data_IF_973448808568
#
_entry.id   IF_973448808568
#
_cell.length_a   1.000
_cell.length_b   1.000
_cell.length_c   1.000
_cell.angle_alpha   90.00
_cell.angle_beta   90.00
_cell.angle_gamma   90.00
#
_symmetry.space_group_name_H-M   'P 1'
#
loop_
_entity.id
_entity.type
_entity.pdbx_description
1 polymer ?
#
# COMPACT_ATOMS: atom_id res chain seq x y z
N UNK A 1 6.96 7.48 6.56
CA UNK A 1 7.95 8.40 7.83
C UNK A 1 6.51 7.52 9.17
N UNK A 2 7.72 6.96 9.79
CA UNK A 2 7.13 6.07 11.25
C UNK A 2 6.26 7.17 12.35
N UNK A 3 6.38 8.15 12.41
CA UNK A 3 6.55 9.27 12.96
C UNK A 3 5.08 9.52 13.07
N UNK A 4 4.79 10.26 11.30
CA UNK A 4 3.55 10.32 11.22
C UNK A 4 2.61 9.14 11.10
N UNK A 5 2.79 8.17 11.13
CA UNK A 5 2.07 7.03 10.81
C UNK A 5 1.52 6.80 12.27
N UNK A 6 2.46 6.60 13.36
CA UNK A 6 2.27 6.90 14.61
C UNK A 6 1.16 7.71 15.34
N UNK A 7 1.34 8.75 14.68
CA UNK A 7 0.21 9.99 15.31
C UNK A 7 -0.96 9.90 14.11
N UNK A 8 -0.81 9.76 13.33
CA UNK A 8 -2.38 9.30 12.14
C UNK A 8 -3.24 7.92 13.16
N UNK A 9 -2.07 7.28 13.59
CA UNK A 9 -3.05 5.83 14.41
C UNK A 9 -3.31 6.46 15.64
N UNK A 10 -2.98 7.62 15.98
CA UNK A 10 -3.02 7.78 17.81
C UNK A 10 -4.48 8.89 17.36
N UNK A 11 -4.70 9.70 16.13
CA UNK A 11 -5.64 10.60 15.60
C UNK A 11 -6.76 9.40 14.96
N UNK A 12 -6.63 8.52 14.49
CA UNK A 12 -8.06 7.76 13.79
C UNK A 12 -8.21 7.03 15.02
N UNK A 13 -7.21 6.79 16.60
CA UNK A 13 -7.96 6.05 17.45
C UNK A 13 -7.25 4.66 17.52
N UNK A 14 -6.55 4.51 16.66
CA UNK A 14 -5.58 3.04 16.33
C UNK A 14 -4.46 3.11 17.35
N UNK A 15 -4.24 2.18 17.92
CA UNK A 15 -3.07 1.12 18.85
C UNK A 15 -2.18 0.15 18.59
N UNK A 16 -0.98 -0.14 18.93
CA UNK A 16 -0.62 -1.31 18.85
C UNK A 16 -0.65 -2.11 20.16
N UNK A 17 -1.68 -3.18 19.82
CA UNK A 17 -1.86 -4.01 21.78
C UNK A 17 -0.73 -4.31 22.46
N UNK A 18 -0.42 -3.59 23.55
CA UNK A 18 1.01 -3.85 24.18
C UNK A 18 1.72 -2.45 24.11
N UNK A 19 1.85 -1.35 23.19
CA UNK A 19 2.63 -0.10 23.45
C UNK A 19 1.52 1.42 23.08
N UNK A 20 1.80 1.77 23.88
CA UNK A 20 0.92 2.88 23.82
C UNK A 20 1.10 4.45 23.11
N UNK A 21 0.02 4.55 22.26
CA UNK A 21 -0.37 5.24 21.10
C UNK A 21 1.23 6.86 20.78
N UNK A 22 2.15 6.95 20.09
CA UNK A 22 2.89 8.20 19.99
C UNK A 22 3.85 7.62 19.65
N UNK A 23 5.04 8.36 20.76
CA UNK A 23 6.63 8.06 20.59
C UNK A 23 6.58 6.54 20.37
N UNK A 24 6.15 5.58 21.61
CA UNK A 24 6.41 4.62 21.50
C UNK A 24 6.46 3.81 20.42
N UNK A 25 4.83 3.87 19.58
CA UNK A 25 4.48 3.27 18.74
C UNK A 25 5.77 3.98 17.62
N UNK A 26 6.03 5.26 17.30
CA UNK A 26 6.64 5.22 16.38
C UNK A 26 8.39 4.60 16.35
N UNK A 27 8.83 4.66 17.79
CA UNK A 27 10.07 3.73 18.21
C UNK A 27 10.07 2.22 17.90
N UNK A 28 9.16 1.57 18.05
CA UNK A 28 8.37 0.18 17.42
C UNK A 28 8.88 0.20 15.69
N UNK A 29 7.81 0.87 15.06
CA UNK A 29 7.63 0.72 13.75
C UNK A 29 9.05 0.92 13.25
N UNK A 30 9.68 2.06 13.28
CA UNK A 30 11.15 2.42 13.28
C UNK A 30 12.18 1.15 13.01
N UNK A 31 11.86 0.65 14.52
CA UNK A 31 13.05 -0.65 14.79
C UNK A 31 12.34 -1.82 13.55
N UNK A 32 11.60 -2.24 13.64
CA UNK A 32 10.81 -3.07 12.24
C UNK A 32 11.43 -2.76 10.84
N UNK A 33 10.52 -1.59 10.85
CA UNK A 33 10.83 -0.90 9.16
C UNK A 33 12.79 -1.18 9.22
N UNK A 34 13.60 -0.98 9.79
CA UNK A 34 15.21 -0.94 9.63
C UNK A 34 15.36 -2.00 9.82
N UNK A 35 14.79 -3.34 10.33
CA UNK A 35 15.28 -4.70 10.10
C UNK A 35 14.66 -5.03 9.37
N UNK A 36 13.33 -4.74 8.52
CA UNK A 36 12.98 -5.22 7.14
C UNK A 36 13.41 -4.81 6.19
N UNK A 37 13.88 -3.25 6.05
CA UNK A 37 14.55 -2.93 5.32
C UNK A 37 16.15 -3.40 4.83
N UNK A 38 16.39 -3.62 5.74
CA UNK A 38 17.91 -3.95 6.11
C UNK A 38 18.10 -5.75 5.38
N UNK A 39 17.08 -6.35 5.37
CA UNK A 39 16.63 -7.81 4.84
C UNK A 39 16.51 -7.46 3.31
N UNK A 40 15.71 -6.77 3.27
CA UNK A 40 15.34 -6.26 2.05
C UNK A 40 16.31 -5.92 0.75
N UNK A 41 17.09 -4.89 1.43
CA UNK A 41 18.28 -4.00 0.72
C UNK A 41 19.27 -5.51 0.54
N UNK A 42 19.46 -6.30 0.92
CA UNK A 42 20.33 -7.17 1.17
C UNK A 42 19.91 -8.72 0.04
N UNK A 43 18.53 -8.50 -0.64
CA UNK A 43 18.05 -9.63 -1.11
C UNK A 43 17.90 -8.71 -2.24
N UNK A 44 17.63 -7.77 -2.56
CA UNK A 44 17.60 -6.79 -3.66
C UNK A 44 18.92 -6.18 -4.53
N UNK A 45 20.19 -6.71 -3.74
CA UNK A 45 21.34 -6.35 -4.11
C UNK A 45 21.85 -8.13 -4.96
N UNK A 46 21.48 -9.04 -4.25
CA UNK A 46 21.51 -10.19 -5.09
C UNK A 46 20.78 -10.35 -6.28
N UNK A 47 19.13 -10.09 -6.36
CA UNK A 47 18.48 -10.19 -7.74
C UNK A 47 19.06 -8.93 -8.64
N UNK A 48 19.77 -8.14 -8.09
CA UNK A 48 19.95 -6.95 -9.03
C UNK A 48 21.78 -7.55 -9.84
N UNK A 49 22.17 -8.51 -9.34
CA UNK A 49 24.11 -9.17 -9.22
C UNK A 49 23.70 -10.34 -10.04
N UNK A 50 22.32 -11.04 -9.85
CA UNK A 50 22.67 -12.06 -11.04
C UNK A 50 22.73 -12.28 -12.16
N UNK A 51 21.68 -10.87 -12.90
CA UNK A 51 21.82 -10.89 -14.32
C UNK A 51 23.42 -10.11 -14.98
N UNK A 52 23.94 -10.00 -14.30
CA UNK A 52 24.87 -9.43 -14.61
C UNK A 52 25.95 -10.43 -14.54
N UNK A 53 26.12 -11.15 -13.90
CA UNK A 53 26.86 -12.17 -13.25
C UNK A 53 26.50 -13.42 -14.78
N UNK A 54 25.44 -13.70 -14.35
CA UNK A 54 25.10 -14.86 -15.36
C UNK A 54 25.79 -14.67 -16.97
N UNK A 55 25.18 -12.70 -17.36
CA UNK A 55 25.55 -12.99 -18.70
C UNK A 55 27.31 -13.01 -18.71
N UNK A 56 28.29 -12.62 -17.74
CA UNK A 56 29.56 -12.30 -18.04
C UNK A 56 30.07 -13.43 -18.26
N UNK A 57 29.62 -14.43 -17.17
CA UNK A 57 29.90 -15.94 -17.16
C UNK A 57 29.48 -16.70 -18.40
N UNK A 58 28.42 -16.69 -19.45
CA UNK A 58 28.54 -17.31 -20.61
C UNK A 58 28.79 -16.68 -21.18
N UNK A 59 29.36 -15.31 -21.57
CA UNK A 59 30.11 -14.69 -22.54
C UNK A 59 28.88 -14.17 -23.70
N UNK A 60 27.87 -13.95 -23.49
CA UNK A 60 26.74 -13.51 -24.64
C UNK A 60 26.67 -11.90 -24.15
N UNK A 61 27.65 -11.06 -24.40
CA UNK A 61 28.26 -10.27 -24.40
C UNK A 61 27.63 -9.35 -25.95
N UNK A 62 28.17 -10.07 -26.61
CA UNK A 62 27.90 -10.13 -27.95
C UNK A 62 26.55 -10.53 -28.70
N UNK A 63 26.23 -11.08 -27.99
CA UNK A 63 24.67 -11.38 -28.29
C UNK A 63 23.53 -10.70 -27.87
N UNK A 64 23.55 -10.21 -26.63
CA UNK A 64 22.73 -9.40 -26.15
C UNK A 64 23.56 -8.62 -25.16
N UNK A 65 23.38 -7.32 -26.28
CA UNK A 65 23.67 -6.02 -26.01
C UNK A 65 23.34 -5.10 -24.97
N UNK A 66 21.74 -5.36 -25.16
CA UNK A 66 20.62 -5.08 -23.84
C UNK A 66 20.49 -6.41 -22.64
N UNK A 67 20.98 -7.32 -22.50
CA UNK A 67 20.37 -8.16 -22.12
C UNK A 67 20.13 -8.19 -20.56
N UNK A 68 20.88 -7.74 -19.42
CA UNK A 68 20.97 -7.49 -18.19
C UNK A 68 20.21 -6.32 -17.93
N UNK A 69 20.13 -5.09 -18.64
CA UNK A 69 19.44 -4.24 -17.55
C UNK A 69 17.96 -3.86 -18.29
N UNK A 70 17.74 -4.39 -19.44
CA UNK A 70 16.39 -4.39 -20.30
C UNK A 70 15.65 -5.22 -19.46
N UNK A 71 16.14 -6.73 -18.92
CA UNK A 71 15.29 -7.66 -18.01
C UNK A 71 14.78 -6.72 -16.90
N UNK A 72 15.76 -6.68 -16.43
CA UNK A 72 15.59 -5.55 -14.85
C UNK A 72 14.74 -4.39 -15.03
N UNK A 73 14.57 -3.56 -15.94
CA UNK A 73 13.73 -2.49 -16.22
C UNK A 73 11.91 -3.23 -16.57
N UNK A 74 12.11 -4.36 -17.63
CA UNK A 74 10.61 -4.95 -17.93
C UNK A 74 10.16 -5.61 -16.44
N UNK A 75 11.19 -5.99 -16.02
CA UNK A 75 10.53 -6.64 -14.47
C UNK A 75 9.82 -5.29 -13.39
N UNK A 76 10.61 -4.22 -13.55
CA UNK A 76 10.35 -3.01 -12.79
C UNK A 76 9.10 -2.43 -13.12
N UNK A 77 9.18 -2.28 -14.64
CA UNK A 77 7.95 -1.33 -14.91
C UNK A 77 6.81 -2.08 -14.75
N UNK A 78 6.82 -3.51 -15.13
CA UNK A 78 5.79 -5.14 -14.91
C UNK A 78 5.27 -5.12 -14.07
N UNK A 79 5.70 -4.97 -12.68
CA UNK A 79 5.19 -5.00 -11.30
C UNK A 79 4.35 -3.52 -11.12
N UNK A 80 5.06 -2.32 -11.55
CA UNK A 80 4.25 -0.84 -11.26
C UNK A 80 3.14 -0.96 -12.11
N UNK A 81 2.95 -1.62 -13.37
CA UNK A 81 1.95 -1.72 -13.97
C UNK A 81 0.73 -2.91 -13.47
N UNK A 82 1.32 -3.73 -12.98
CA UNK A 82 0.35 -4.50 -12.19
C UNK A 82 -0.49 -3.70 -11.12
N UNK A 83 -0.01 -3.64 -10.06
CA UNK A 83 0.07 -2.55 -9.24
C UNK A 83 -0.64 -1.37 -9.38
N UNK A 84 -0.59 -0.87 -10.44
CA UNK A 84 -1.37 -0.04 -11.14
C UNK A 84 -2.75 -0.40 -11.35
N UNK A 85 -3.21 -1.80 -11.98
CA UNK A 85 -3.86 -2.36 -12.44
C UNK A 85 -4.79 -2.98 -11.53
N UNK A 86 -3.97 -3.27 -10.47
CA UNK A 86 -4.72 -3.91 -8.79
C UNK A 86 -5.92 -2.26 -8.34
N UNK A 87 -4.97 -1.05 -7.61
CA UNK A 87 -5.70 -0.33 -7.61
C UNK A 87 -6.50 -0.09 -8.26
N UNK A 88 -6.63 0.08 -9.24
CA UNK A 88 -8.14 0.25 -10.23
C UNK A 88 -9.41 -0.87 -9.52
N UNK A 89 -8.34 -2.15 -9.49
CA UNK A 89 -9.68 -2.86 -9.20
C UNK A 89 -10.38 -2.96 -7.33
N UNK A 90 -9.56 -2.49 -6.63
CA UNK A 90 -10.10 -2.11 -5.46
C UNK A 90 -10.67 -1.02 -5.41
N UNK A 91 -10.69 0.02 -5.80
CA UNK A 91 -11.42 1.45 -6.08
C UNK A 91 -12.63 0.69 -6.17
N UNK A 92 -13.53 -0.49 -7.00
CA UNK A 92 -14.69 -0.74 -7.43
C UNK A 92 -15.83 -1.48 -6.21
N UNK A 93 -14.87 -1.52 -5.37
CA UNK A 93 -15.10 -2.70 -4.12
C UNK A 93 -15.10 -1.53 -2.73
N UNK A 94 -14.86 -0.35 -2.91
CA UNK A 94 -14.72 0.69 -1.94
C UNK A 94 -16.41 1.68 -2.19
N UNK A 95 -17.14 1.21 -3.50
CA UNK A 95 -18.78 1.80 -3.63
C UNK A 95 -19.53 1.41 -2.58
N UNK A 96 -19.39 0.23 -2.70
CA UNK A 96 -20.57 -0.62 -1.88
C UNK A 96 -21.41 -0.24 -0.69
N UNK A 97 -20.26 0.68 0.35
CA UNK A 97 -20.69 0.67 1.46
C UNK A 97 -21.19 1.93 1.85
N UNK A 98 -20.88 3.00 0.78
CA UNK A 98 -21.51 4.57 1.35
C UNK A 98 -22.73 4.53 0.77
N UNK A 99 -23.63 3.56 -0.37
CA UNK A 99 -25.13 4.18 -0.67
C UNK A 99 -25.99 3.52 0.37
N UNK A 100 -25.83 2.40 1.17
CA UNK A 100 -26.79 1.99 1.56
C UNK A 100 -27.57 3.03 2.96
N UNK A 101 -26.53 3.48 3.51
CA UNK A 101 -26.75 4.48 4.93
C UNK A 101 -27.48 5.67 4.50
N UNK A 102 -27.53 6.50 2.94
CA UNK A 102 -28.75 7.28 2.70
C UNK A 102 -29.76 7.24 2.51
N UNK A 103 -29.92 5.62 2.20
CA UNK A 103 -31.74 5.28 1.85
C UNK A 103 -32.28 5.25 3.38
N UNK A 104 -31.50 4.64 4.36
CA UNK A 104 -32.14 4.34 5.17
C UNK A 104 -32.32 5.86 6.66
N UNK A 105 -31.49 6.86 6.33
CA UNK A 105 -31.72 7.89 7.08
C UNK A 105 -33.10 8.93 6.57
N UNK A 106 -33.81 9.07 5.37
CA UNK A 106 -34.30 9.28 4.41
C UNK A 106 -35.78 8.97 4.86
N UNK A 107 -36.20 7.66 5.27
CA UNK A 107 -37.88 7.46 5.49
C UNK A 107 -38.13 7.35 6.64
N UNK A 108 -37.52 7.98 7.69
CA UNK A 108 -37.77 9.05 9.42
C UNK A 108 -38.45 9.84 9.60
N UNK A 109 -38.79 10.78 8.12
CA UNK A 109 -39.73 11.56 8.92
C UNK A 109 -40.55 11.71 9.43
N UNK A 110 -41.09 11.81 10.16
CA UNK A 110 -43.15 12.04 10.52
C UNK A 110 -43.34 12.77 9.46
N UNK A 111 -44.10 13.03 8.74
CA UNK A 111 -45.05 14.18 8.04
C UNK A 111 -46.23 14.50 9.09
N UNK A 112 -45.76 14.71 10.24
CA UNK A 112 -46.63 15.37 11.20
C UNK A 112 -47.12 16.93 11.02
N UNK A 113 -47.27 17.58 9.87
CA UNK A 113 -47.96 18.68 10.33
C UNK A 113 -49.28 18.74 10.09
N UNK A 114 -50.04 18.48 11.35
CA UNK A 114 -51.44 19.00 11.99
C UNK A 114 -52.21 19.30 11.32
N UNK A 115 -53.11 18.89 11.42
CA UNK A 115 -54.92 18.47 10.22
C UNK A 115 -55.51 20.44 10.97
N UNK A 116 -56.03 20.11 10.11
CA UNK A 116 -57.42 21.12 10.14
C UNK A 116 -57.68 22.05 11.64
N UNK A 117 -57.76 23.05 11.73
CA UNK A 117 -59.48 23.28 12.14
C UNK A 117 -59.51 24.74 12.95
N UNK A 118 -60.31 25.40 12.51
CA UNK A 118 -60.90 26.86 13.07
C UNK A 118 -60.03 28.33 13.06
#
# INVERSE_FOLDING_TARGET
NPDETADNMKQYGGFIPGIRAGNATSRYLTYVMNRLNTVGAVYLLFVALIPTVLIMALGLNAKLPFGGTTILIIAGVGLDTLRQAKAQTEQFQYTGFLLENVESGTKSLPSTVGGSHE
#
